data_IF_780363122798
#
_entry.id   IF_780363122798
#
_cell.length_a   1.000
_cell.length_b   1.000
_cell.length_c   1.000
_cell.angle_alpha   90.00
_cell.angle_beta   90.00
_cell.angle_gamma   90.00
#
_symmetry.space_group_name_H-M   'P 1'
#
loop_
_entity.id
_entity.type
_entity.pdbx_description
1 polymer ?
#
# COMPACT_ATOMS: atom_id res chain seq x y z
N UNK A 1 -25.00 -50.34 -3.73
CA UNK A 1 -24.12 -50.08 -4.05
C UNK A 1 -24.51 -48.50 -4.17
N UNK A 2 -24.09 -47.69 -3.00
CA UNK A 2 -24.33 -46.06 -3.25
C UNK A 2 -22.44 -45.86 -2.47
N UNK A 3 -21.87 -45.44 -3.26
CA UNK A 3 -20.87 -45.05 -2.74
C UNK A 3 -20.94 -43.22 -2.33
N UNK A 4 -20.77 -43.30 -0.83
CA UNK A 4 -20.80 -41.98 0.02
C UNK A 4 -19.64 -41.19 -0.71
N UNK A 5 -19.04 -40.57 -1.72
CA UNK A 5 -18.52 -39.48 -1.75
C UNK A 5 -18.12 -38.47 -0.73
N UNK A 6 -16.98 -39.16 0.37
CA UNK A 6 -16.94 -38.41 1.00
C UNK A 6 -16.05 -36.98 1.05
N UNK A 7 -15.94 -36.03 -0.02
CA UNK A 7 -15.32 -35.25 -0.35
C UNK A 7 -14.73 -34.44 0.93
N UNK A 8 -13.95 -35.10 1.87
CA UNK A 8 -13.05 -34.11 2.46
C UNK A 8 -12.31 -32.67 1.84
N UNK A 9 -13.32 -31.80 2.41
CA UNK A 9 -12.59 -30.28 1.44
C UNK A 9 -10.75 -30.85 2.02
N UNK A 10 -9.98 -30.00 1.37
CA UNK A 10 -8.85 -29.81 1.54
C UNK A 10 -8.36 -28.94 2.77
N UNK A 11 -7.84 -29.39 4.20
CA UNK A 11 -7.06 -28.67 5.13
C UNK A 11 -5.91 -27.71 4.53
N UNK A 12 -6.71 -26.40 4.73
CA UNK A 12 -5.64 -25.20 4.36
C UNK A 12 -4.30 -25.54 5.11
N UNK A 13 -3.12 -26.33 4.64
CA UNK A 13 -2.25 -26.91 5.82
C UNK A 13 -1.08 -25.35 6.39
N UNK A 14 -1.25 -25.23 7.21
CA UNK A 14 -0.31 -24.34 8.26
C UNK A 14 0.86 -24.57 7.10
N UNK A 15 1.04 -22.89 6.79
CA UNK A 15 2.41 -22.48 5.71
C UNK A 15 3.52 -23.19 6.34
N UNK A 16 4.93 -23.86 5.95
CA UNK A 16 5.93 -24.21 6.40
C UNK A 16 6.55 -22.78 6.82
N UNK A 17 7.35 -23.00 8.04
CA UNK A 17 8.42 -21.96 8.42
C UNK A 17 8.76 -20.74 6.88
N UNK A 18 9.65 -20.97 5.95
CA UNK A 18 10.47 -21.09 4.85
C UNK A 18 9.03 -19.99 4.25
N UNK A 19 7.74 -20.34 4.06
CA UNK A 19 6.98 -20.15 3.04
C UNK A 19 6.04 -18.60 4.17
N UNK A 20 5.87 -18.88 5.55
CA UNK A 20 5.58 -17.40 6.23
C UNK A 20 6.63 -16.58 6.26
N UNK A 21 8.06 -17.12 6.24
CA UNK A 21 9.24 -16.03 6.21
C UNK A 21 8.72 -15.12 4.90
N UNK A 22 9.07 -15.97 3.69
CA UNK A 22 8.97 -15.24 2.15
C UNK A 22 7.10 -14.34 2.32
N UNK A 23 6.46 -14.39 2.71
CA UNK A 23 5.38 -13.83 3.08
C UNK A 23 5.15 -12.70 3.86
N UNK A 24 6.02 -12.71 4.76
CA UNK A 24 6.44 -11.46 5.77
C UNK A 24 7.60 -10.54 5.30
N UNK A 25 8.69 -11.17 4.29
CA UNK A 25 9.45 -10.42 3.99
C UNK A 25 8.60 -9.50 3.14
N UNK A 26 7.92 -10.34 2.02
CA UNK A 26 6.98 -9.76 0.86
C UNK A 26 5.90 -8.46 1.29
N UNK A 27 5.63 -9.04 2.87
CA UNK A 27 4.94 -7.83 3.41
C UNK A 27 5.94 -6.17 3.54
N UNK A 28 6.69 -7.26 3.91
CA UNK A 28 8.01 -5.84 4.03
C UNK A 28 8.13 -4.55 3.14
N UNK A 29 8.31 -5.53 2.32
CA UNK A 29 8.90 -5.17 1.12
C UNK A 29 7.70 -4.50 0.36
N UNK A 30 6.45 -4.78 0.29
CA UNK A 30 5.22 -3.82 -0.22
C UNK A 30 5.29 -3.06 0.50
N UNK A 31 5.11 -2.66 1.63
CA UNK A 31 5.21 -1.45 2.73
C UNK A 31 5.79 -0.50 2.37
N UNK A 32 7.45 -0.47 2.18
CA UNK A 32 8.54 0.15 1.88
C UNK A 32 8.00 0.60 0.20
N UNK A 33 7.85 0.27 -0.32
CA UNK A 33 7.56 0.56 -2.21
C UNK A 33 6.34 1.63 -2.11
N UNK A 34 4.75 1.06 -1.55
CA UNK A 34 4.32 2.47 -0.90
C UNK A 34 4.60 3.65 -0.29
N UNK A 35 5.25 3.16 0.72
CA UNK A 35 5.86 4.52 1.49
C UNK A 35 6.91 4.95 0.47
N UNK A 36 7.84 4.53 -0.25
CA UNK A 36 8.64 5.17 -1.56
C UNK A 36 7.64 6.23 -2.34
N UNK A 37 6.70 5.64 -2.86
CA UNK A 37 5.34 6.40 -3.98
C UNK A 37 4.87 7.73 -2.64
N UNK A 38 4.54 7.28 -1.67
CA UNK A 38 3.90 8.24 -0.86
C UNK A 38 5.28 9.79 -0.17
N UNK A 39 6.28 9.33 -0.43
CA UNK A 39 7.13 10.24 -0.27
C UNK A 39 7.08 10.77 -1.79
N UNK A 40 7.54 10.61 -2.59
CA UNK A 40 7.38 11.09 -3.67
C UNK A 40 6.30 11.99 -3.88
N UNK A 41 5.30 11.62 -3.54
CA UNK A 41 3.81 12.72 -3.70
C UNK A 41 4.00 13.97 -2.32
N UNK A 42 4.40 13.81 -1.20
CA UNK A 42 4.88 14.38 -0.12
C UNK A 42 5.68 15.48 -0.76
N UNK A 43 6.70 15.02 -0.73
CA UNK A 43 8.27 15.88 -1.94
C UNK A 43 7.27 17.01 -3.02
N UNK A 44 6.56 16.52 -3.42
CA UNK A 44 5.77 17.15 -4.02
C UNK A 44 5.14 18.62 -4.03
N UNK A 45 4.15 17.72 -2.93
CA UNK A 45 3.38 19.13 -2.16
C UNK A 45 4.15 19.80 -1.58
N UNK A 46 5.56 19.61 -0.77
CA UNK A 46 6.73 20.46 0.05
C UNK A 46 6.87 21.61 -1.35
N UNK A 47 6.72 21.25 -2.74
CA UNK A 47 7.81 21.86 -3.61
C UNK A 47 6.51 22.50 -4.32
N UNK A 48 5.18 22.04 -3.80
CA UNK A 48 4.27 23.46 -4.36
C UNK A 48 4.07 24.88 -3.22
N UNK A 49 4.92 24.15 -2.23
CA UNK A 49 4.74 25.40 -1.43
C UNK A 49 3.56 25.83 -0.69
N UNK A 50 3.35 27.32 -0.08
CA UNK A 50 2.27 27.99 0.83
C UNK A 50 2.19 26.89 2.50
N UNK A 51 1.20 26.12 2.32
CA UNK A 51 0.49 25.43 3.34
C UNK A 51 1.22 24.17 3.81
N UNK A 52 2.12 23.64 2.42
CA UNK A 52 3.23 22.42 2.29
C UNK A 52 4.77 23.01 2.89
N UNK A 53 4.59 23.89 3.43
CA UNK A 53 6.31 24.29 3.28
C UNK A 53 6.95 23.58 4.13
N UNK A 54 6.88 23.23 5.44
CA UNK A 54 6.57 22.40 6.39
C UNK A 54 6.74 21.09 6.37
N UNK A 55 6.17 20.76 5.29
CA UNK A 55 6.40 18.79 4.97
C UNK A 55 7.61 18.67 5.51
N UNK A 56 7.97 17.42 5.74
CA UNK A 56 9.13 16.30 5.79
C UNK A 56 9.06 15.33 5.38
N UNK A 57 9.54 15.30 4.31
CA UNK A 57 8.86 13.63 3.36
C UNK A 57 10.30 13.10 4.01
N UNK A 58 11.10 13.32 4.07
CA UNK A 58 12.50 12.73 4.97
C UNK A 58 11.99 11.79 6.61
N UNK A 59 11.71 12.53 7.17
CA UNK A 59 10.63 11.87 8.06
C UNK A 59 9.46 11.18 8.46
N UNK A 60 9.10 11.60 6.99
CA UNK A 60 7.71 10.37 6.98
C UNK A 60 8.56 9.49 6.47
N UNK A 61 9.36 9.24 5.74
CA UNK A 61 10.37 7.85 5.61
C UNK A 61 11.05 7.26 6.53
N UNK A 62 12.19 7.92 7.39
CA UNK A 62 13.15 7.89 8.13
C UNK A 62 12.90 8.00 9.95
N UNK A 63 12.21 8.88 9.84
CA UNK A 63 11.69 9.25 11.13
C UNK A 63 10.92 8.03 11.82
N UNK A 64 10.83 8.28 13.55
CA UNK A 64 10.32 7.65 14.28
C UNK A 64 8.81 7.49 14.30
N UNK A 65 7.88 7.79 12.92
CA UNK A 65 6.28 7.53 13.09
C UNK A 65 5.45 8.85 13.46
N UNK A 66 6.53 9.59 14.14
CA UNK A 66 5.68 10.98 14.77
C UNK A 66 4.59 11.52 13.55
N UNK A 67 5.29 12.08 12.46
CA UNK A 67 5.03 13.17 11.83
C UNK A 67 3.95 12.11 10.56
N UNK A 68 4.15 10.76 10.79
CA UNK A 68 3.58 9.95 9.45
C UNK A 68 1.94 10.28 9.32
N UNK A 69 1.63 10.15 10.44
CA UNK A 69 0.20 10.14 10.18
C UNK A 69 -0.14 11.90 9.77
N UNK A 70 0.18 12.85 10.12
CA UNK A 70 0.00 13.92 9.39
C UNK A 70 0.37 14.53 8.11
N UNK A 71 1.86 13.46 7.72
CA UNK A 71 2.50 13.87 6.32
C UNK A 71 1.00 13.07 5.67
N UNK A 72 0.33 11.58 5.61
CA UNK A 72 -0.38 11.14 5.47
C UNK A 72 -1.39 11.38 4.95
N UNK A 73 -1.94 12.59 6.13
CA UNK A 73 -3.55 13.60 6.44
C UNK A 73 -3.11 14.17 5.20
N UNK A 74 -2.37 15.11 4.97
CA UNK A 74 -1.79 16.18 3.85
C UNK A 74 -2.36 15.70 2.77
N UNK A 75 -1.06 14.39 2.45
CA UNK A 75 -1.36 13.95 0.66
C UNK A 75 -2.66 13.26 0.84
N UNK A 76 -3.87 12.23 1.73
CA UNK A 76 -5.11 12.60 1.71
C UNK A 76 -5.97 13.48 1.24
N UNK A 77 -5.81 14.35 1.95
CA UNK A 77 -5.99 15.85 1.86
C UNK A 77 -6.13 16.83 0.62
N UNK A 78 -4.65 16.32 -0.22
CA UNK A 78 -4.86 17.18 -1.31
C UNK A 78 -5.13 15.91 -2.58
N UNK A 79 -5.11 15.07 -2.12
CA UNK A 79 -5.27 13.71 -3.79
C UNK A 79 -6.62 12.69 -3.24
N UNK A 80 -7.01 12.36 -1.87
CA UNK A 80 -7.98 11.93 -1.86
C UNK A 80 -9.32 11.74 -2.48
N UNK A 81 -9.28 12.71 -3.07
CA UNK A 81 -10.34 13.08 -4.39
C UNK A 81 -9.97 12.17 -5.40
N UNK A 82 -8.70 11.97 -5.05
CA UNK A 82 -8.20 11.42 -6.89
C UNK A 82 -7.82 9.59 -6.83
N UNK A 83 -7.31 9.36 -5.28
CA UNK A 83 -6.58 8.01 -4.74
C UNK A 83 -8.13 7.39 -3.96
N UNK A 84 -9.12 8.42 -3.23
CA UNK A 84 -10.21 7.58 -2.42
C UNK A 84 -9.03 7.17 -1.51
N UNK A 85 -8.40 7.17 -0.65
CA UNK A 85 -7.71 6.78 0.27
C UNK A 85 -8.52 7.49 1.06
N UNK A 86 -9.28 6.64 2.28
CA UNK A 86 -9.99 7.02 3.28
C UNK A 86 -9.05 7.45 4.49
N UNK A 87 -9.43 8.01 5.40
CA UNK A 87 -8.53 8.43 6.43
C UNK A 87 -8.74 7.35 7.76
N UNK A 88 -9.48 6.16 7.60
CA UNK A 88 -9.77 4.91 8.05
C UNK A 88 -8.64 3.70 7.80
N UNK A 89 -8.61 3.53 6.25
CA UNK A 89 -8.03 2.55 5.68
C UNK A 89 -6.43 2.90 5.86
N UNK A 90 -6.12 4.34 5.72
CA UNK A 90 -4.58 4.93 6.28
C UNK A 90 -4.22 4.42 7.35
N UNK A 91 -5.08 4.50 8.10
CA UNK A 91 -5.12 4.52 10.07
C UNK A 91 -4.73 3.03 9.75
N UNK A 92 -5.66 1.86 9.08
CA UNK A 92 -5.63 0.58 9.30
C UNK A 92 -3.96 0.33 8.20
N UNK A 93 -3.32 0.80 7.50
CA UNK A 93 -2.69 0.45 6.60
C UNK A 93 -1.16 0.84 8.13
N UNK A 94 -1.47 1.71 8.32
CA UNK A 94 -0.19 2.42 9.65
C UNK A 94 -0.02 1.28 10.46
N UNK A 95 -1.23 1.17 11.24
CA UNK A 95 -1.58 0.17 12.19
C UNK A 95 -0.78 -1.37 12.51
N UNK A 96 -1.48 -2.43 10.79
CA UNK A 96 -0.72 -2.94 10.20
C UNK A 96 0.56 -3.44 9.74
N UNK A 97 1.29 -2.19 9.06
CA UNK A 97 2.84 -2.17 8.77
C UNK A 97 3.76 -2.31 10.31
N UNK A 98 3.15 -1.39 11.38
CA UNK A 98 3.53 -1.84 12.36
C UNK A 98 3.20 -2.93 13.33
N UNK A 99 2.31 -3.68 13.33
CA UNK A 99 2.59 -5.32 13.82
C UNK A 99 2.83 -5.75 12.94
N UNK A 100 3.65 -5.90 12.01
CA UNK A 100 4.12 -6.38 10.91
C UNK A 100 5.58 -6.32 11.48
N UNK A 101 6.05 -4.89 11.36
CA UNK A 101 7.00 -4.75 11.91
C UNK A 101 7.51 -4.90 13.25
N UNK A 102 6.93 -5.14 14.27
CA UNK A 102 7.21 -4.67 15.48
C UNK A 102 6.24 -6.27 16.72
N UNK A 103 5.32 -6.39 16.30
CA UNK A 103 4.68 -7.49 17.39
C UNK A 103 4.68 -9.19 16.02
N UNK A 104 4.80 -9.34 15.17
CA UNK A 104 4.06 -10.27 14.55
C UNK A 104 4.24 -11.40 15.06
N UNK A 105 5.60 -11.47 15.01
CA UNK A 105 6.17 -13.11 16.10
C UNK A 105 5.52 -13.02 17.30
N UNK A 106 5.67 -11.64 17.80
CA UNK A 106 4.80 -12.29 19.79
C UNK A 106 2.87 -12.89 19.58
N UNK A 107 2.91 -12.26 18.34
CA UNK A 107 1.44 -12.52 18.01
C UNK A 107 1.49 -13.76 17.13
N UNK A 108 1.90 -14.16 16.36
CA UNK A 108 1.67 -15.55 15.93
C UNK A 108 3.04 -16.72 16.58
N UNK A 109 3.51 -16.49 16.76
CA UNK A 109 4.35 -17.38 17.84
C UNK A 109 4.96 -17.92 19.45
N UNK A 110 4.58 -16.55 19.42
CA UNK A 110 5.49 -16.41 21.11
C UNK A 110 4.49 -17.04 22.40
N UNK A 111 3.18 -17.49 22.17
CA UNK A 111 2.65 -17.96 22.88
C UNK A 111 2.34 -17.11 24.54
N UNK A 112 1.72 -16.32 24.34
CA UNK A 112 1.87 -15.29 25.74
C UNK A 112 0.74 -15.83 26.08
N UNK A 113 0.77 -15.91 27.52
CA UNK A 113 -0.39 -16.14 27.99
C UNK A 113 -1.02 -14.96 28.64
N UNK A 114 -2.57 -15.08 28.01
CA UNK A 114 -3.41 -14.23 28.00
C UNK A 114 -2.99 -13.21 27.28
N UNK A 115 -2.37 -12.96 26.16
CA UNK A 115 -1.86 -12.11 24.81
C UNK A 115 -2.83 -12.11 23.98
N UNK A 116 -2.81 -11.44 22.78
CA UNK A 116 -3.61 -11.57 21.69
C UNK A 116 -2.81 -12.11 20.46
N UNK A 117 -3.15 -13.08 20.27
CA UNK A 117 -3.05 -13.70 18.73
C UNK A 117 -3.95 -13.56 17.53
N UNK A 118 -3.02 -13.04 16.45
CA UNK A 118 -3.37 -12.98 15.01
C UNK A 118 -4.04 -13.95 14.73
N UNK A 119 -5.30 -13.68 14.56
CA UNK A 119 -6.21 -15.09 13.27
C UNK A 119 -5.37 -14.90 12.08
N UNK A 120 -5.50 -16.34 11.68
CA UNK A 120 -4.82 -16.74 10.25
C UNK A 120 -3.83 -15.60 9.76
N UNK A 121 -2.36 -15.62 10.05
CA UNK A 121 -1.77 -14.80 9.99
C UNK A 121 -0.87 -14.87 8.07
N UNK A 122 -1.47 -16.10 7.99
CA UNK A 122 -1.24 -15.98 6.13
C UNK A 122 -2.34 -15.29 5.66
N UNK A 123 -3.40 -15.34 5.46
CA UNK A 123 -4.53 -14.22 4.82
C UNK A 123 -4.30 -13.05 5.09
N UNK A 124 -3.63 -12.92 6.54
CA UNK A 124 -3.34 -11.39 6.46
C UNK A 124 -2.62 -10.95 6.09
N UNK A 125 -1.42 -11.44 6.05
CA UNK A 125 0.20 -10.91 5.67
C UNK A 125 -0.73 -10.95 3.73
N UNK A 126 -1.13 -11.69 3.12
CA UNK A 126 -1.74 -11.52 1.87
C UNK A 126 -2.04 -10.31 1.41
N UNK A 127 -3.57 -10.00 2.26
CA UNK A 127 -4.61 -8.98 2.28
C UNK A 127 -3.45 -7.80 2.03
N UNK A 128 -2.53 -7.70 2.92
CA UNK A 128 -1.65 -6.42 3.22
C UNK A 128 -0.92 -6.34 2.06
N UNK A 129 -0.19 -7.59 1.96
CA UNK A 129 0.80 -6.77 0.73
C UNK A 129 -0.23 -6.79 -1.14
N UNK A 130 -1.24 -7.34 -1.21
CA UNK A 130 -2.57 -6.70 -2.11
C UNK A 130 -2.63 -5.92 -1.94
N UNK A 131 -2.98 -5.05 -0.96
CA UNK A 131 -3.56 -3.68 -0.51
C UNK A 131 -2.71 -2.62 -0.89
N UNK A 132 -1.29 -2.79 -0.49
CA UNK A 132 -0.14 -2.32 -0.61
C UNK A 132 -0.05 -2.34 -2.35
N UNK A 133 0.26 -2.96 -2.85
CA UNK A 133 0.44 -3.52 -4.33
C UNK A 133 -0.73 -2.34 -4.83
N UNK A 134 -1.78 -2.41 -4.69
CA UNK A 134 -3.04 -2.59 -4.84
C UNK A 134 -2.68 -0.69 -5.16
N UNK A 135 -2.58 -0.15 -3.74
CA UNK A 135 -2.41 1.63 -3.30
C UNK A 135 -0.81 2.12 -4.42
N UNK A 136 -0.06 1.30 -4.62
CA UNK A 136 1.18 1.84 -5.07
C UNK A 136 1.00 1.78 -6.42
N UNK A 137 0.17 0.72 -7.29
CA UNK A 137 0.10 1.15 -8.79
C UNK A 137 -1.25 2.33 -9.22
N UNK A 138 -2.08 2.31 -8.13
CA UNK A 138 -3.01 3.49 -8.23
C UNK A 138 -2.52 5.13 -8.17
N UNK A 139 -1.31 5.20 -7.28
CA UNK A 139 -0.10 6.54 -6.98
C UNK A 139 0.33 6.24 -7.99
N UNK A 140 1.61 5.51 -8.41
CA UNK A 140 1.65 5.65 -9.78
C UNK A 140 1.16 5.89 -10.97
N UNK A 141 -0.15 5.26 -11.41
CA UNK A 141 -1.13 5.45 -12.18
C UNK A 141 -1.32 7.37 -12.47
N UNK A 142 -1.88 7.52 -11.42
CA UNK A 142 -2.47 9.28 -10.94
C UNK A 142 -1.27 9.87 -11.33
N UNK A 143 0.16 9.21 -10.97
CA UNK A 143 1.45 10.20 -11.21
C UNK A 143 1.69 10.47 -12.83
N UNK A 144 1.85 9.10 -13.47
CA UNK A 144 2.20 9.29 -14.80
C UNK A 144 1.01 10.20 -15.23
N UNK A 145 -1.04 10.05 -14.66
CA UNK A 145 -1.88 10.78 -15.67
C UNK A 145 -1.22 12.32 -15.49
N UNK A 146 -0.84 12.57 -14.58
CA UNK A 146 -0.61 14.08 -14.13
C UNK A 146 0.65 14.54 -14.66
N UNK A 147 1.63 13.70 -14.87
CA UNK A 147 2.71 14.24 -15.82
C UNK A 147 2.12 14.33 -17.33
N UNK A 148 1.44 13.34 -17.94
CA UNK A 148 1.05 13.50 -18.83
C UNK A 148 0.37 14.46 -19.48
N UNK A 149 -0.62 15.06 -18.30
CA UNK A 149 -1.46 16.53 -18.45
C UNK A 149 -0.78 17.74 -18.20
N UNK A 150 0.56 17.68 -17.61
CA UNK A 150 1.38 19.10 -17.65
C UNK A 150 2.18 18.59 -19.18
N UNK A 151 2.60 17.75 -19.63
CA UNK A 151 3.13 17.61 -20.49
C UNK A 151 2.80 18.30 -21.83
N UNK A 152 1.48 17.96 -22.16
CA UNK A 152 0.57 18.57 -22.83
C UNK A 152 -0.03 19.93 -22.73
N UNK A 153 0.31 20.28 -21.52
CA UNK A 153 -0.67 22.08 -21.31
C UNK A 153 0.91 22.88 -21.50
N UNK A 154 2.10 21.93 -21.71
CA UNK A 154 3.38 22.75 -21.71
C UNK A 154 3.87 22.44 -22.60
N UNK A 155 2.98 21.96 -23.87
CA UNK A 155 3.60 21.51 -25.42
C UNK A 155 4.67 20.96 -25.31
N UNK A 156 4.84 19.49 -24.30
CA UNK A 156 6.46 18.87 -24.55
C UNK A 156 5.86 17.59 -24.42
N UNK A 157 4.91 16.96 -25.23
CA UNK A 157 4.38 15.62 -24.91
C UNK A 157 5.56 14.69 -25.49
N UNK A 158 6.36 14.93 -26.28
CA UNK A 158 7.31 14.14 -26.96
C UNK A 158 8.50 14.35 -25.67
N UNK A 159 8.56 14.72 -24.99
CA UNK A 159 9.61 14.30 -23.53
C UNK A 159 8.84 13.27 -22.86
N UNK A 160 7.32 12.69 -23.12
CA UNK A 160 6.40 11.58 -22.70
C UNK A 160 7.14 10.89 -22.57
N UNK A 161 7.82 9.73 -21.93
CA UNK A 161 7.89 8.94 -22.71
C UNK A 161 7.41 7.71 -22.03
N UNK A 162 6.19 7.19 -22.43
CA UNK A 162 4.84 5.67 -22.00
C UNK A 162 5.74 4.51 -22.34
N UNK A 163 5.92 3.63 -21.47
CA UNK A 163 6.84 2.70 -20.92
C UNK A 163 5.28 1.55 -20.99
N UNK A 164 5.48 0.33 -21.32
CA UNK A 164 4.33 -1.05 -21.27
C UNK A 164 4.08 -0.59 -19.41
N UNK A 165 4.92 -0.48 -18.50
CA UNK A 165 5.32 -0.83 -17.32
C UNK A 165 4.04 0.67 -17.11
N UNK A 166 4.46 2.22 -16.93
CA UNK A 166 3.89 2.86 -16.83
C UNK A 166 2.04 3.10 -17.43
N UNK A 167 1.89 2.41 -18.69
CA UNK A 167 0.52 1.95 -19.28
C UNK A 167 -0.40 1.32 -18.53
N UNK A 168 0.10 0.04 -17.67
CA UNK A 168 -0.39 -0.97 -16.87
C UNK A 168 -0.57 -0.10 -15.88
N UNK A 169 -0.06 0.64 -15.27
CA UNK A 169 -0.22 1.16 -13.96
C UNK A 169 -1.67 2.68 -14.46
N UNK A 170 -0.94 3.35 -15.62
CA UNK A 170 -2.37 4.17 -15.61
C UNK A 170 -3.84 3.41 -15.89
N UNK A 171 -3.98 2.38 -16.58
CA UNK A 171 -5.11 1.48 -16.88
C UNK A 171 -5.71 1.01 -15.82
N UNK A 172 -4.50 0.28 -13.97
CA UNK A 172 -5.27 0.17 -13.47
C UNK A 172 -5.66 1.34 -12.32
N UNK A 173 -5.04 2.45 -12.26
CA UNK A 173 -5.82 3.81 -12.05
C UNK A 173 -6.83 4.73 -12.82
N UNK A 174 -7.32 4.47 -14.20
CA UNK A 174 -8.22 4.60 -14.39
C UNK A 174 -9.41 3.38 -14.56
N UNK A 175 -9.29 2.43 -14.21
CA UNK A 175 -10.25 0.97 -13.83
C UNK A 175 -10.66 1.35 -13.07
N UNK A 176 -10.18 2.18 -11.71
CA UNK A 176 -10.26 2.24 -10.01
C UNK A 176 -11.42 3.35 -10.26
N UNK A 177 -10.95 4.41 -11.59
CA UNK A 177 -11.97 5.60 -11.40
C UNK A 177 -13.00 4.63 -12.38
N UNK A 178 -13.12 4.40 -13.23
CA UNK A 178 -14.46 3.56 -14.15
C UNK A 178 -15.35 2.92 -13.46
N UNK A 179 -14.89 1.60 -12.45
CA UNK A 179 -15.83 0.99 -11.49
C UNK A 179 -16.42 1.95 -10.36
N UNK A 180 -16.77 3.47 -10.84
CA UNK A 180 -17.43 4.06 -9.73
C UNK A 180 -18.46 4.72 -10.29
N UNK A 181 -18.65 4.77 -12.07
CA UNK A 181 -19.76 5.06 -12.39
C UNK A 181 -21.23 3.80 -12.47
#
# INVERSE_FOLDING_TARGET
MSDDMDQKQPKIGKLDLPDEMMLLGGAMLAAQKLEFVLYGMASHLKKRGGKFKNLDPEEFLRGDGSTTKATLGDIVREFASDFQIDSEELTRLVGDRNLIAHDYWRMTKAKIRGGRSLQDPEDFLFRFISRCESWTAKCEGWLQLAIATIAERDGRSDEFVVTPESTAKLLEYLKHIANRQ
#
